data_IF_437385163523
#
_entry.id   IF_437385163523
#
_cell.length_a   1.000
_cell.length_b   1.000
_cell.length_c   1.000
_cell.angle_alpha   90.00
_cell.angle_beta   90.00
_cell.angle_gamma   90.00
#
_symmetry.space_group_name_H-M   'P 1'
#
loop_
_entity.id
_entity.type
_entity.pdbx_description
1 polymer ?
#
# COMPACT_ATOMS: atom_id res chain seq x y z
N UNK A 1 -21.55 15.90 40.00
CA UNK A 1 -20.69 16.47 38.80
C UNK A 1 -19.21 15.81 38.87
N UNK A 2 -18.74 15.89 37.47
CA UNK A 2 -16.98 15.05 37.78
C UNK A 2 -16.53 16.57 37.95
N UNK A 3 -15.17 16.22 38.90
CA UNK A 3 -14.28 17.08 38.86
C UNK A 3 -13.06 16.52 39.09
N UNK A 4 -12.27 16.60 37.65
CA UNK A 4 -10.86 16.17 37.66
C UNK A 4 -11.20 14.29 37.70
N UNK A 5 -12.26 14.04 36.49
CA UNK A 5 -13.02 12.51 36.61
C UNK A 5 -13.42 12.24 37.99
N UNK A 6 -13.44 12.85 38.92
CA UNK A 6 -14.23 12.28 40.49
C UNK A 6 -15.47 13.04 40.31
N UNK A 7 -16.88 11.94 40.81
CA UNK A 7 -17.54 12.68 40.91
C UNK A 7 -17.89 13.22 42.34
N UNK A 8 -18.03 14.50 42.42
CA UNK A 8 -18.35 15.43 43.80
C UNK A 8 -19.87 15.57 43.83
N UNK A 9 -20.09 15.43 44.97
CA UNK A 9 -21.38 16.14 45.19
C UNK A 9 -21.72 17.61 44.79
N UNK A 10 -22.52 18.55 44.79
CA UNK A 10 -22.44 19.95 44.53
C UNK A 10 -21.94 20.97 45.70
N UNK A 11 -22.36 20.50 47.05
CA UNK A 11 -21.81 21.26 47.90
C UNK A 11 -19.98 20.81 48.33
N UNK A 12 -19.39 20.01 47.65
CA UNK A 12 -18.28 19.83 47.63
C UNK A 12 -17.27 21.24 47.34
N UNK A 13 -16.77 21.52 47.84
CA UNK A 13 -15.89 22.96 48.06
C UNK A 13 -14.88 22.93 46.74
N UNK A 14 -14.35 21.76 45.96
CA UNK A 14 -13.54 21.59 45.04
C UNK A 14 -14.42 21.80 43.74
N UNK A 15 -16.27 21.50 43.74
CA UNK A 15 -17.06 22.05 42.64
C UNK A 15 -16.82 23.85 42.37
N UNK A 16 -16.61 24.29 43.68
CA UNK A 16 -16.93 25.85 43.70
C UNK A 16 -15.70 26.51 43.26
N UNK A 17 -14.84 25.47 43.66
CA UNK A 17 -13.20 26.06 43.37
C UNK A 17 -13.08 25.56 41.68
N UNK A 18 -13.13 24.55 41.07
CA UNK A 18 -13.61 24.53 39.88
C UNK A 18 -14.15 25.76 38.61
N UNK A 19 -15.26 26.32 39.54
CA UNK A 19 -15.88 27.53 38.88
C UNK A 19 -17.01 26.47 38.13
N UNK A 20 -16.87 25.06 38.67
CA UNK A 20 -18.58 24.27 37.82
C UNK A 20 -19.98 24.83 37.96
N UNK A 21 -20.88 25.55 36.87
CA UNK A 21 -21.81 26.07 36.69
C UNK A 21 -22.70 25.62 35.52
N UNK A 22 -23.89 25.77 35.82
CA UNK A 22 -24.58 25.93 34.45
C UNK A 22 -24.09 26.75 33.81
N UNK A 23 -24.70 26.82 32.35
CA UNK A 23 -24.82 27.99 31.45
C UNK A 23 -25.35 29.27 31.69
N UNK A 24 -24.25 30.34 31.89
CA UNK A 24 -24.58 31.74 32.12
C UNK A 24 -23.86 31.77 33.61
N UNK A 25 -23.17 31.01 34.02
CA UNK A 25 -22.88 31.27 35.68
C UNK A 25 -23.50 30.88 36.54
N UNK A 26 -24.60 30.53 36.28
CA UNK A 26 -25.88 30.04 37.44
C UNK A 26 -25.50 29.07 38.38
N UNK A 27 -25.55 28.83 39.62
CA UNK A 27 -24.99 27.92 40.80
C UNK A 27 -25.73 26.24 40.17
N UNK A 28 -25.20 25.36 39.96
CA UNK A 28 -26.05 23.88 40.40
C UNK A 28 -27.23 24.27 41.03
N UNK A 29 -27.82 22.71 40.70
CA UNK A 29 -29.16 22.28 41.52
C UNK A 29 -28.96 20.65 42.46
N UNK A 30 -30.02 20.66 42.51
CA UNK A 30 -29.71 18.93 43.23
C UNK A 30 -29.61 17.85 41.73
N UNK A 31 -30.28 18.62 40.64
CA UNK A 31 -30.80 17.47 39.57
C UNK A 31 -29.65 17.78 38.55
N UNK A 32 -28.51 18.46 39.01
CA UNK A 32 -27.42 18.35 37.73
C UNK A 32 -26.53 17.17 37.88
N UNK A 33 -26.30 16.36 36.57
CA UNK A 33 -25.03 15.40 36.60
C UNK A 33 -23.45 15.80 36.27
N UNK A 34 -23.91 17.22 35.61
CA UNK A 34 -22.56 17.85 34.67
C UNK A 34 -22.33 19.41 35.09
N UNK A 35 -20.90 19.78 34.57
CA UNK A 35 -20.94 21.36 35.09
C UNK A 35 -21.54 21.30 33.36
N UNK A 36 -21.76 22.85 33.53
CA UNK A 36 -22.02 23.28 31.87
C UNK A 36 -20.80 24.47 31.44
N UNK A 37 -20.31 25.05 32.49
CA UNK A 37 -19.45 25.68 32.50
C UNK A 37 -17.79 25.54 33.96
N UNK A 38 -17.29 25.80 33.52
CA UNK A 38 -15.82 25.70 34.48
C UNK A 38 -15.18 27.17 34.76
N UNK A 39 -14.31 27.37 35.22
CA UNK A 39 -13.52 28.33 36.01
C UNK A 39 -12.15 28.30 35.36
N UNK A 40 -11.21 29.56 36.13
CA UNK A 40 -9.77 29.59 35.66
C UNK A 40 -9.10 28.52 36.02
N UNK A 41 -8.13 28.44 34.68
CA UNK A 41 -7.32 26.98 35.73
C UNK A 41 -7.92 25.30 35.06
N UNK A 42 -9.15 25.82 35.12
CA UNK A 42 -9.84 24.59 34.18
C UNK A 42 -10.86 24.56 33.25
N UNK A 43 -10.77 23.33 32.20
CA UNK A 43 -11.24 23.39 31.32
C UNK A 43 -12.57 22.46 31.29
N UNK A 44 -14.04 23.08 30.41
CA UNK A 44 -14.80 21.48 29.94
C UNK A 44 -14.63 20.79 29.32
N UNK A 45 -14.62 19.46 29.43
CA UNK A 45 -14.72 18.16 29.11
C UNK A 45 -15.46 17.02 29.22
N UNK A 46 -16.00 16.48 28.83
CA UNK A 46 -17.14 15.39 29.35
C UNK A 46 -18.65 15.91 29.89
N UNK A 47 -18.50 17.02 30.31
CA UNK A 47 -19.09 17.72 31.09
C UNK A 47 -18.98 17.96 32.44
N UNK A 48 -17.64 17.64 32.59
CA UNK A 48 -17.10 17.78 34.06
C UNK A 48 -15.90 18.84 33.95
N UNK A 49 -15.39 19.52 35.06
CA UNK A 49 -14.45 20.62 35.03
C UNK A 49 -13.15 19.85 35.59
N UNK A 50 -11.78 19.59 34.45
CA UNK A 50 -10.60 19.22 34.55
C UNK A 50 -9.55 20.33 34.87
N UNK A 51 -8.62 19.82 35.56
CA UNK A 51 -7.62 20.92 35.91
C UNK A 51 -6.85 20.58 35.07
N UNK A 52 -6.05 22.00 34.60
CA UNK A 52 -4.19 21.88 34.06
C UNK A 52 -3.61 22.21 35.03
N UNK A 53 -3.47 21.78 36.18
CA UNK A 53 -2.39 21.38 37.10
C UNK A 53 -1.86 20.13 37.25
N UNK A 54 -0.27 20.57 37.27
CA UNK A 54 0.06 19.46 37.43
C UNK A 54 -0.30 18.22 38.64
N UNK A 55 0.25 16.94 38.13
CA UNK A 55 -0.73 16.18 39.01
C UNK A 55 -2.35 15.67 38.49
N UNK A 56 -2.65 16.81 38.09
CA UNK A 56 -4.07 16.71 37.89
C UNK A 56 -4.31 15.76 36.38
N UNK A 57 -5.50 15.12 36.30
CA UNK A 57 -5.51 14.13 35.30
C UNK A 57 -6.08 15.57 34.00
N UNK A 58 -6.29 15.99 34.22
CA UNK A 58 -7.23 17.33 33.64
C UNK A 58 -5.78 17.73 32.42
N UNK A 59 -4.46 17.85 32.47
CA UNK A 59 -2.94 18.63 32.35
C UNK A 59 -2.56 17.29 31.08
N UNK A 60 -3.33 16.02 31.06
CA UNK A 60 -2.89 14.86 30.38
C UNK A 60 -3.39 15.27 28.82
N UNK A 61 -4.87 16.15 28.90
CA UNK A 61 -5.40 16.54 27.97
C UNK A 61 -5.56 18.10 27.16
N UNK A 62 -5.22 18.67 28.06
CA UNK A 62 -4.61 20.33 27.92
C UNK A 62 -3.79 20.66 29.11
N UNK A 63 -2.57 21.22 27.86
CA UNK A 63 -1.49 21.77 29.30
C UNK A 63 -2.04 23.18 29.86
N UNK A 64 -2.85 23.80 29.02
CA UNK A 64 -3.11 25.13 28.99
C UNK A 64 -4.63 25.26 28.96
N UNK A 65 -5.44 25.98 30.16
CA UNK A 65 -6.84 26.10 30.02
C UNK A 65 -6.97 27.77 30.31
N UNK A 66 -7.75 28.80 29.72
CA UNK A 66 -8.52 30.15 30.22
C UNK A 66 -9.81 30.01 30.55
N UNK A 67 -10.66 30.49 31.75
CA UNK A 67 -11.91 30.56 31.66
C UNK A 67 -12.66 29.69 31.40
N UNK A 68 -12.49 28.01 31.69
CA UNK A 68 -13.22 27.37 31.12
C UNK A 68 -12.72 26.54 29.66
N UNK A 69 -12.26 26.87 29.39
CA UNK A 69 -11.90 26.16 27.60
C UNK A 69 -10.22 26.33 27.63
N UNK A 70 -10.17 24.97 27.11
CA UNK A 70 -8.57 24.47 26.97
C UNK A 70 -7.83 25.58 25.78
N UNK A 71 -7.12 25.98 25.38
CA UNK A 71 -6.28 27.08 24.67
C UNK A 71 -4.90 26.07 24.04
N UNK A 72 -4.33 25.20 24.98
CA UNK A 72 -3.49 24.37 24.50
C UNK A 72 -3.71 22.97 24.83
N UNK A 73 -3.72 22.01 23.93
CA UNK A 73 -3.98 20.44 23.83
C UNK A 73 -2.38 19.98 24.64
N UNK A 74 -2.76 19.08 24.96
CA UNK A 74 -1.37 18.01 25.32
C UNK A 74 -0.67 17.25 24.52
N UNK A 75 0.25 16.60 24.33
CA UNK A 75 0.47 15.60 23.33
C UNK A 75 -0.89 14.17 23.21
N UNK A 76 -0.52 14.22 21.85
CA UNK A 76 -2.26 13.13 21.75
C UNK A 76 -3.71 14.14 21.62
N UNK A 77 -3.97 15.13 21.68
CA UNK A 77 -4.82 16.24 22.24
C UNK A 77 -4.40 17.61 21.14
N UNK A 78 -5.67 18.04 20.80
CA UNK A 78 -5.49 19.40 20.35
C UNK A 78 -6.71 20.37 20.70
N UNK A 79 -6.74 21.88 21.22
CA UNK A 79 -7.46 22.83 21.69
C UNK A 79 -8.46 23.35 20.18
N UNK A 80 -9.74 22.80 20.29
CA UNK A 80 -10.80 23.41 19.35
C UNK A 80 -10.83 25.02 19.33
N UNK A 81 -10.20 24.93 17.92
CA UNK A 81 -10.76 26.59 17.11
C UNK A 81 -12.00 27.33 17.20
N UNK A 82 -12.06 28.13 18.05
CA UNK A 82 -13.30 28.65 18.49
C UNK A 82 -14.39 28.24 19.54
N UNK A 83 -13.93 27.60 20.15
CA UNK A 83 -14.19 27.02 21.47
C UNK A 83 -14.68 27.96 22.37
N UNK A 84 -15.75 27.69 22.87
CA UNK A 84 -16.51 28.66 24.17
C UNK A 84 -16.38 27.63 25.21
N UNK A 85 -16.31 28.11 26.70
CA UNK A 85 -16.46 28.03 27.79
C UNK A 85 -18.00 27.19 28.14
N UNK A 86 -18.68 27.16 27.12
CA UNK A 86 -19.79 25.97 27.41
C UNK A 86 -19.61 24.70 26.13
N UNK A 87 -18.61 24.90 25.54
CA UNK A 87 -18.26 23.67 24.15
C UNK A 87 -17.08 23.11 24.89
N UNK A 88 -17.14 21.44 24.61
CA UNK A 88 -15.92 20.90 24.91
C UNK A 88 -14.95 21.22 23.48
N UNK A 89 -13.95 21.67 24.45
CA UNK A 89 -12.67 22.52 23.75
C UNK A 89 -11.16 21.44 23.87
N UNK A 90 -11.60 20.20 24.32
CA UNK A 90 -10.29 19.52 23.57
C UNK A 90 -11.03 18.15 22.87
N UNK A 91 -9.77 18.04 21.99
CA UNK A 91 -10.23 16.61 21.12
C UNK A 91 -9.06 15.74 21.41
N UNK A 92 -9.31 14.62 21.67
CA UNK A 92 -7.83 13.43 21.08
C UNK A 92 -7.59 13.40 19.54
N UNK A 93 -6.33 13.23 18.94
CA UNK A 93 -5.87 13.22 17.53
C UNK A 93 -6.22 11.94 16.90
N UNK A 94 -6.81 11.04 17.44
CA UNK A 94 -7.45 9.78 17.16
C UNK A 94 -9.05 9.69 17.32
N UNK A 95 -9.69 10.66 17.56
CA UNK A 95 -11.03 10.89 17.30
C UNK A 95 -12.07 11.42 16.51
N UNK A 96 -12.34 10.42 15.55
CA UNK A 96 -12.96 10.82 14.50
C UNK A 96 -14.59 11.36 14.48
N UNK A 97 -14.67 10.80 15.76
CA UNK A 97 -16.17 11.40 16.40
C UNK A 97 -16.11 12.86 15.98
N UNK A 98 -14.98 13.83 16.99
CA UNK A 98 -14.81 14.89 17.14
C UNK A 98 -16.13 15.43 17.98
N UNK A 99 -16.11 17.27 18.02
CA UNK A 99 -17.02 17.69 18.35
C UNK A 99 -17.46 18.69 17.99
N UNK A 100 -18.69 19.38 17.92
CA UNK A 100 -19.03 20.39 16.91
C UNK A 100 -19.51 21.71 18.07
N UNK A 101 -18.88 22.60 17.74
CA UNK A 101 -19.14 24.12 18.44
C UNK A 101 -19.84 24.81 17.49
N UNK A 102 -20.32 26.12 18.25
CA UNK A 102 -21.22 27.26 17.29
C UNK A 102 -22.55 26.56 16.51
N UNK A 103 -22.97 25.61 16.36
CA UNK A 103 -23.82 25.04 16.38
C UNK A 103 -23.73 24.06 14.68
N UNK A 104 -22.69 24.30 14.18
CA UNK A 104 -22.30 23.81 12.99
C UNK A 104 -20.82 23.71 12.62
N UNK A 105 -19.96 23.93 13.36
CA UNK A 105 -18.87 23.73 13.30
C UNK A 105 -17.90 22.29 13.92
N UNK A 106 -17.67 21.62 12.73
CA UNK A 106 -17.45 20.13 13.37
C UNK A 106 -15.33 20.01 13.40
N UNK A 107 -14.91 19.42 14.45
CA UNK A 107 -13.40 19.56 14.68
C UNK A 107 -13.52 17.97 14.63
N UNK A 108 -12.78 17.09 14.09
CA UNK A 108 -12.23 16.04 14.49
C UNK A 108 -10.91 15.59 13.84
N UNK A 109 -10.73 14.44 15.14
CA UNK A 109 -9.24 13.54 14.93
C UNK A 109 -8.80 13.05 13.62
N UNK A 110 -7.94 11.76 13.59
CA UNK A 110 -7.49 11.04 12.34
C UNK A 110 -7.22 9.74 13.17
N UNK A 111 -8.80 8.73 12.32
CA UNK A 111 -8.08 7.50 12.55
C UNK A 111 -6.69 6.78 13.35
N UNK A 112 -6.42 6.40 14.31
CA UNK A 112 -5.00 6.23 14.59
C UNK A 112 -4.42 6.64 14.42
N UNK A 113 -4.78 8.42 15.20
CA UNK A 113 -3.30 9.13 14.73
C UNK A 113 -3.38 9.53 16.44
N UNK A 114 -2.34 9.37 17.06
CA UNK A 114 -1.68 9.32 18.20
C UNK A 114 -0.37 10.75 18.54
N UNK A 115 -0.68 11.50 17.53
CA UNK A 115 0.30 13.20 17.59
C UNK A 115 -0.51 13.83 16.34
N UNK A 116 -1.20 14.83 16.34
CA UNK A 116 -1.67 15.62 15.63
C UNK A 116 -1.24 17.61 15.83
N UNK A 117 -1.51 18.17 14.97
CA UNK A 117 -1.44 19.52 14.57
C UNK A 117 -3.39 19.68 14.85
N UNK A 118 -3.59 21.36 15.15
CA UNK A 118 -4.58 21.52 15.66
C UNK A 118 -4.87 21.96 14.19
N UNK A 119 -6.26 21.75 13.83
CA UNK A 119 -6.97 22.14 12.64
C UNK A 119 -6.98 23.78 12.55
N UNK A 120 -7.09 24.54 10.86
CA UNK A 120 -7.91 25.91 10.93
C UNK A 120 -8.95 26.07 11.29
N UNK A 121 -9.05 27.50 11.88
CA UNK A 121 -10.68 27.89 12.46
C UNK A 121 -11.28 27.69 11.40
N UNK A 122 -12.67 27.17 11.38
CA UNK A 122 -13.59 27.18 10.43
C UNK A 122 -14.05 28.90 10.34
N UNK A 123 -13.74 29.15 9.01
CA UNK A 123 -14.41 30.73 8.75
C UNK A 123 -15.77 30.86 8.47
N UNK A 124 -16.29 29.96 7.64
CA UNK A 124 -17.39 30.06 7.06
C UNK A 124 -18.71 29.94 7.91
N UNK A 125 -19.50 31.01 7.99
CA UNK A 125 -20.99 31.05 8.03
C UNK A 125 -21.48 29.72 8.73
N UNK A 126 -21.15 29.44 7.52
CA UNK A 126 -22.70 28.04 7.31
C UNK A 126 -22.35 26.89 7.80
N UNK A 127 -20.82 26.87 8.31
CA UNK A 127 -20.09 25.30 9.13
C UNK A 127 -19.38 25.09 8.13
N UNK A 128 -19.01 23.65 9.16
CA UNK A 128 -18.04 22.80 8.36
C UNK A 128 -17.59 21.83 8.83
N UNK A 129 -16.95 20.90 8.31
CA UNK A 129 -15.88 19.59 9.11
C UNK A 129 -14.46 19.97 8.92
N UNK A 130 -13.04 20.46 9.97
CA UNK A 130 -12.08 20.11 9.77
C UNK A 130 -11.10 19.51 10.30
N UNK A 131 -10.81 18.02 9.66
CA UNK A 131 -9.92 17.29 10.51
C UNK A 131 -8.69 18.30 11.34
N UNK A 132 -7.79 17.35 12.27
CA UNK A 132 -6.31 17.96 12.62
C UNK A 132 -5.45 16.98 11.77
N UNK A 133 -4.34 17.88 11.83
CA UNK A 133 -3.10 17.39 10.65
C UNK A 133 -2.32 16.54 11.45
N UNK A 134 -2.75 14.64 11.40
CA UNK A 134 -1.71 14.05 11.82
C UNK A 134 0.14 13.92 11.46
N UNK A 135 0.77 14.28 12.56
CA UNK A 135 2.27 14.05 12.35
C UNK A 135 2.37 12.31 13.35
N UNK A 136 1.82 11.72 14.00
CA UNK A 136 2.67 10.96 14.20
C UNK A 136 1.11 9.53 14.25
N UNK A 137 1.12 8.40 13.69
CA UNK A 137 0.41 7.14 13.86
C UNK A 137 0.67 6.49 15.01
N UNK A 138 -0.57 5.76 15.31
CA UNK A 138 -0.22 4.64 16.08
C UNK A 138 -0.28 3.00 15.61
N UNK A 139 0.08 2.29 16.21
CA UNK A 139 -0.29 0.48 15.95
C UNK A 139 0.46 0.53 14.69
N UNK A 140 1.70 0.83 14.49
CA UNK A 140 2.66 0.27 13.49
C UNK A 140 1.96 0.71 12.11
N UNK A 141 1.41 1.96 12.15
CA UNK A 141 0.74 3.13 10.88
C UNK A 141 1.57 3.75 10.73
N UNK A 142 1.84 4.30 9.46
CA UNK A 142 2.41 5.28 9.23
C UNK A 142 1.96 6.20 8.46
N UNK A 143 2.26 7.48 8.69
CA UNK A 143 1.61 8.87 8.01
C UNK A 143 1.85 9.32 6.53
N UNK A 144 0.46 8.92 6.12
CA UNK A 144 0.16 9.27 4.59
C UNK A 144 -0.45 10.64 4.09
N UNK A 145 0.51 11.80 3.36
CA UNK A 145 -0.34 13.14 3.23
C UNK A 145 -0.61 13.02 1.54
N UNK A 146 -2.00 13.04 1.16
CA UNK A 146 -2.39 13.22 0.13
C UNK A 146 -3.10 14.43 -0.05
N UNK A 147 -2.61 15.71 -1.16
CA UNK A 147 -3.40 16.61 -1.00
C UNK A 147 -3.62 17.40 -0.04
N UNK A 148 -2.28 17.35 1.07
CA UNK A 148 -2.52 18.40 2.19
C UNK A 148 -3.50 17.37 3.21
N UNK A 149 -4.07 16.53 2.99
CA UNK A 149 -4.98 15.59 4.35
C UNK A 149 -3.92 14.52 4.39
N UNK A 150 -3.56 14.38 5.79
CA UNK A 150 -3.20 13.26 6.46
C UNK A 150 -4.32 11.91 6.74
N UNK A 151 -3.56 10.49 6.58
CA UNK A 151 -4.35 9.65 7.05
C UNK A 151 -3.12 8.71 7.62
N UNK A 152 -3.32 7.58 8.56
CA UNK A 152 -2.94 6.40 9.14
C UNK A 152 -3.11 5.68 8.60
N UNK A 153 -2.04 4.92 7.70
CA UNK A 153 -2.09 3.86 6.85
C UNK A 153 -1.21 2.33 7.27
N UNK A 154 -1.36 1.42 6.70
CA UNK A 154 -0.33 0.24 7.05
C UNK A 154 0.95 0.77 5.79
N UNK A 155 1.94 0.18 5.74
CA UNK A 155 3.33 0.66 5.24
C UNK A 155 2.76 -0.01 3.58
N UNK A 156 1.91 -1.23 3.49
CA UNK A 156 1.54 -1.90 2.01
C UNK A 156 0.97 -0.95 1.33
N UNK A 157 -0.01 0.10 2.04
CA UNK A 157 -0.77 0.75 1.23
C UNK A 157 -0.20 2.53 1.22
N UNK A 158 1.23 2.33 1.01
CA UNK A 158 1.76 3.73 0.04
C UNK A 158 2.01 3.39 -1.05
N UNK A 159 0.51 2.91 -1.50
CA UNK A 159 0.34 3.39 -2.90
C UNK A 159 -0.18 4.26 -3.42
N UNK A 160 -0.69 4.32 -4.82
CA UNK A 160 -1.26 5.80 -5.70
C UNK A 160 -0.56 7.27 -5.52
N UNK A 161 1.15 6.58 -6.03
CA UNK A 161 2.09 7.62 -6.43
C UNK A 161 2.92 7.65 -5.03
N UNK A 162 2.50 6.80 -4.14
CA UNK A 162 3.74 6.64 -3.13
C UNK A 162 4.74 6.12 -2.79
N UNK A 163 5.44 6.05 -1.78
CA UNK A 163 6.18 4.96 -1.21
C UNK A 163 6.48 4.97 0.01
N UNK A 164 6.95 4.08 0.98
CA UNK A 164 8.00 4.04 2.46
C UNK A 164 9.00 4.76 2.56
N UNK A 165 9.16 5.89 3.11
CA UNK A 165 10.57 6.84 3.19
C UNK A 165 11.01 6.43 4.47
N UNK A 166 11.79 5.38 4.56
CA UNK A 166 12.67 4.61 5.50
C UNK A 166 13.34 5.55 6.00
N UNK A 167 13.78 6.87 5.26
CA UNK A 167 14.77 7.83 6.09
C UNK A 167 14.26 8.99 7.13
N UNK A 168 12.48 8.81 7.14
CA UNK A 168 12.41 9.37 8.27
C UNK A 168 12.18 8.62 8.99
N UNK A 169 12.04 9.34 10.51
CA UNK A 169 12.04 8.88 11.77
C UNK A 169 10.75 9.65 12.42
N UNK A 170 9.73 8.93 12.50
CA UNK A 170 9.02 7.96 12.00
C UNK A 170 8.76 7.64 10.33
N UNK A 171 8.89 6.18 9.77
CA UNK A 171 8.72 6.10 8.44
C UNK A 171 7.53 6.70 8.32
N UNK A 172 7.06 6.98 6.90
CA UNK A 172 5.80 7.97 6.32
C UNK A 172 6.04 7.53 4.80
N UNK A 173 4.57 7.82 4.55
CA UNK A 173 4.18 7.53 2.79
C UNK A 173 5.01 9.16 2.60
N UNK A 174 5.68 9.08 1.50
CA UNK A 174 6.39 10.28 0.73
C UNK A 174 5.73 10.14 -0.87
N UNK A 175 5.34 11.14 -1.17
CA UNK A 175 4.49 11.08 -2.87
C UNK A 175 5.82 10.80 -3.84
N UNK A 176 5.77 10.04 -4.93
CA UNK A 176 6.45 9.93 -6.12
C UNK A 176 6.74 11.37 -6.33
N UNK A 177 7.69 11.17 -7.36
CA UNK A 177 7.83 12.24 -8.49
C UNK A 177 7.28 12.36 -9.66
N UNK A 178 6.99 11.48 -10.25
CA UNK A 178 6.39 10.93 -11.48
C UNK A 178 4.65 10.63 -11.14
N UNK A 179 3.98 11.41 -11.84
CA UNK A 179 2.42 11.42 -11.75
C UNK A 179 1.62 10.36 -12.49
N UNK A 180 2.62 9.43 -12.95
CA UNK A 180 2.18 8.47 -13.64
C UNK A 180 2.60 7.14 -12.81
N UNK A 181 3.01 7.56 -11.63
CA UNK A 181 4.05 6.11 -11.07
C UNK A 181 2.76 5.94 -10.00
N UNK A 182 2.63 4.71 -9.64
CA UNK A 182 1.59 4.30 -8.47
C UNK A 182 2.63 3.79 -7.58
N UNK A 183 3.30 3.26 -7.67
CA UNK A 183 4.76 2.95 -6.89
C UNK A 183 5.90 2.93 -7.29
N UNK A 184 6.66 4.10 -6.18
CA UNK A 184 8.00 4.18 -6.65
C UNK A 184 8.77 3.67 -5.44
N UNK A 185 10.43 3.51 -6.03
CA UNK A 185 10.89 2.79 -5.11
C UNK A 185 11.57 4.09 -3.66
N UNK A 186 11.64 5.10 -4.45
CA UNK A 186 12.00 6.01 -3.81
C UNK A 186 11.87 7.72 -4.68
N UNK A 187 12.02 8.44 -3.93
CA UNK A 187 12.00 10.10 -4.82
C UNK A 187 13.33 10.27 -5.93
N UNK A 188 12.83 11.18 -6.84
CA UNK A 188 13.64 11.61 -8.38
C UNK A 188 13.05 10.59 -9.66
N UNK A 189 13.70 10.96 -10.39
CA UNK A 189 13.48 10.42 -11.69
C UNK A 189 13.86 9.38 -12.03
N UNK A 190 13.34 8.34 -12.57
CA UNK A 190 13.28 6.81 -12.67
C UNK A 190 13.59 6.11 -11.74
N UNK A 191 12.58 6.14 -11.02
CA UNK A 191 12.15 5.13 -9.54
C UNK A 191 10.80 4.71 -9.60
N UNK A 192 10.18 5.03 -10.90
CA UNK A 192 9.09 4.10 -10.68
C UNK A 192 8.95 2.83 -10.24
N UNK A 193 8.38 2.16 -9.93
CA UNK A 193 8.52 0.62 -9.65
C UNK A 193 7.14 0.04 -10.74
N UNK A 194 6.27 0.86 -10.35
CA UNK A 194 4.77 0.50 -10.98
C UNK A 194 4.23 1.56 -11.49
N UNK A 195 3.71 1.46 -12.78
CA UNK A 195 2.98 2.59 -13.43
C UNK A 195 1.74 2.37 -13.33
N UNK A 196 0.83 3.33 -13.13
CA UNK A 196 -0.51 3.68 -12.86
C UNK A 196 -1.22 3.02 -14.22
N UNK A 197 -2.23 2.20 -13.90
CA UNK A 197 -3.20 2.05 -14.88
C UNK A 197 -4.54 2.67 -16.08
N UNK A 198 -4.07 3.92 -14.90
CA UNK A 198 -5.06 5.02 -15.50
C UNK A 198 -4.28 5.73 -16.80
N UNK A 199 -4.90 6.50 -17.33
CA UNK A 199 -4.32 7.54 -18.49
C UNK A 199 -3.42 6.59 -19.40
N UNK A 200 -2.56 7.39 -19.83
CA UNK A 200 -1.62 6.72 -21.07
C UNK A 200 -0.43 6.56 -21.24
N UNK A 201 0.43 6.90 -20.00
CA UNK A 201 1.68 6.59 -19.66
C UNK A 201 1.60 5.11 -18.47
N UNK A 202 0.77 3.81 -19.37
CA UNK A 202 0.92 2.86 -18.57
C UNK A 202 2.18 1.81 -18.29
N UNK A 203 2.86 2.06 -19.45
CA UNK A 203 4.32 0.99 -19.45
C UNK A 203 5.46 1.14 -18.50
N UNK A 204 5.61 0.53 -17.77
CA UNK A 204 7.27 0.61 -17.10
C UNK A 204 8.19 0.37 -18.19
N UNK A 205 9.27 1.81 -18.42
CA UNK A 205 10.14 1.61 -19.51
C UNK A 205 11.22 1.21 -18.61
N UNK A 206 12.22 0.29 -17.99
CA UNK A 206 13.66 0.01 -17.54
C UNK A 206 14.72 0.12 -18.20
N UNK A 207 15.17 0.82 -17.44
CA UNK A 207 16.89 0.36 -17.83
C UNK A 207 17.53 -0.96 -17.60
N UNK A 208 18.22 -1.33 -18.40
CA UNK A 208 19.29 -3.01 -18.27
C UNK A 208 19.38 -3.09 -16.57
N UNK A 209 18.79 -4.24 -16.03
CA UNK A 209 19.04 -4.73 -15.02
C UNK A 209 18.81 -3.23 -13.86
N UNK A 210 17.78 -3.16 -13.59
CA UNK A 210 16.99 -1.97 -12.87
C UNK A 210 15.42 -2.60 -12.99
N UNK A 211 15.36 -2.49 -11.44
CA UNK A 211 14.13 -2.89 -10.65
C UNK A 211 12.37 -1.25 -11.04
N UNK A 212 13.48 -0.46 -11.47
CA UNK A 212 12.79 0.99 -11.21
C UNK A 212 12.90 1.27 -12.98
N UNK A 213 12.25 2.19 -13.42
CA UNK A 213 12.15 2.85 -14.59
C UNK A 213 11.10 4.80 -14.75
N UNK A 214 11.07 4.70 -15.75
CA UNK A 214 9.22 6.05 -16.41
C UNK A 214 8.33 4.83 -17.17
N UNK A 215 7.22 5.62 -16.50
CA UNK A 215 6.10 5.41 -16.70
C UNK A 215 6.14 5.99 -18.61
N UNK A 216 5.86 5.48 -19.30
CA UNK A 216 5.58 5.44 -20.96
C UNK A 216 4.26 5.30 -21.55
N UNK A 217 3.48 6.08 -22.53
CA UNK A 217 3.08 5.56 -23.09
C UNK A 217 3.35 4.50 -24.14
N UNK A 218 2.70 4.08 -25.20
CA UNK A 218 2.72 2.81 -26.05
C UNK A 218 3.46 3.28 -26.95
N UNK A 219 3.52 4.58 -27.45
CA UNK A 219 4.04 5.27 -28.96
C UNK A 219 5.83 5.52 -28.31
N UNK A 220 5.97 5.88 -26.80
CA UNK A 220 7.54 6.24 -25.78
C UNK A 220 7.97 4.64 -25.97
N UNK A 221 7.56 3.99 -26.30
CA UNK A 221 8.38 2.17 -26.24
C UNK A 221 8.72 2.06 -27.67
N UNK A 222 10.01 2.55 -27.72
CA UNK A 222 11.01 2.86 -29.03
C UNK A 222 12.27 2.23 -29.28
N UNK A 223 12.56 2.43 -29.84
CA UNK A 223 13.84 1.80 -30.72
C UNK A 223 14.18 -0.10 -30.53
N UNK A 224 15.37 -0.05 -29.48
CA UNK A 224 15.94 -1.62 -28.92
C UNK A 224 14.80 -1.93 -27.97
N UNK A 225 13.63 -1.76 -27.73
CA UNK A 225 12.49 -1.96 -26.97
C UNK A 225 11.06 -2.88 -27.36
N UNK A 226 10.58 -3.81 -26.92
CA UNK A 226 9.70 -4.24 -27.19
C UNK A 226 8.39 -3.81 -25.42
N UNK A 227 7.21 -4.04 -26.39
CA UNK A 227 6.34 -4.06 -24.97
C UNK A 227 5.93 -5.24 -24.89
N UNK A 228 5.26 -5.26 -23.85
CA UNK A 228 4.77 -6.55 -23.32
C UNK A 228 3.65 -6.48 -22.75
N UNK A 229 2.71 -6.71 -23.17
CA UNK A 229 0.94 -5.60 -22.98
C UNK A 229 0.48 -7.16 -21.87
N UNK A 230 1.25 -7.71 -21.22
CA UNK A 230 0.71 -8.98 -20.18
C UNK A 230 0.98 -7.93 -18.72
N UNK A 231 2.64 -7.61 -18.42
CA UNK A 231 2.84 -7.47 -17.84
C UNK A 231 3.17 -5.69 -17.83
N UNK A 232 2.59 -5.37 -18.80
CA UNK A 232 2.31 -3.59 -19.06
C UNK A 232 3.91 -2.99 -18.69
N UNK A 233 4.96 -3.66 -19.76
CA UNK A 233 6.61 -3.25 -19.42
C UNK A 233 6.86 -2.74 -20.96
N UNK A 234 7.93 -1.85 -20.98
CA UNK A 234 8.41 -1.80 -22.08
C UNK A 234 10.16 -1.84 -21.36
N UNK A 235 10.51 -3.15 -22.28
CA UNK A 235 11.91 -3.62 -21.87
C UNK A 235 12.55 -3.63 -23.37
N UNK A 236 14.28 -3.79 -22.75
CA UNK A 236 14.88 -3.91 -24.36
C UNK A 236 15.41 -5.16 -24.70
N UNK A 237 15.53 -5.55 -25.75
CA UNK A 237 15.28 -6.87 -26.46
C UNK A 237 16.40 -7.94 -26.11
N UNK A 238 17.47 -7.32 -25.43
CA UNK A 238 19.13 -7.96 -24.95
C UNK A 238 18.29 -8.64 -23.19
N UNK A 239 17.23 -8.17 -22.88
CA UNK A 239 16.63 -8.26 -21.92
C UNK A 239 15.85 -10.19 -21.93
N UNK A 240 15.44 -10.20 -22.60
CA UNK A 240 14.46 -11.42 -23.49
C UNK A 240 15.41 -12.33 -23.92
N UNK A 241 16.97 -12.08 -24.29
CA UNK A 241 18.03 -12.81 -24.84
C UNK A 241 18.37 -12.47 -26.32
N UNK A 242 17.75 -12.14 -26.85
CA UNK A 242 18.23 -11.33 -27.96
C UNK A 242 19.29 -10.50 -28.98
N UNK A 243 19.80 -10.86 -29.90
CA UNK A 243 20.94 -10.12 -29.65
C UNK A 243 20.98 -9.37 -31.29
N UNK A 244 21.67 -8.30 -31.11
CA UNK A 244 21.49 -7.20 -32.66
C UNK A 244 20.59 -7.00 -32.92
N UNK A 245 19.35 -7.49 -32.86
CA UNK A 245 17.98 -6.52 -33.33
C UNK A 245 17.62 -5.36 -33.24
N UNK A 246 17.46 -4.74 -34.21
CA UNK A 246 17.25 -3.31 -34.86
C UNK A 246 15.80 -2.93 -33.76
N UNK A 247 15.02 -3.95 -34.02
CA UNK A 247 13.94 -3.86 -33.09
C UNK A 247 13.42 -5.49 -32.59
N UNK A 248 12.27 -5.32 -31.47
CA UNK A 248 12.11 -6.80 -31.10
C UNK A 248 10.35 -6.74 -30.77
N UNK A 249 9.78 -7.73 -30.57
CA UNK A 249 8.65 -7.97 -30.42
C UNK A 249 7.68 -9.19 -29.83
N UNK A 250 7.70 -9.23 -28.93
CA UNK A 250 6.53 -10.20 -27.80
C UNK A 250 5.23 -10.77 -28.24
N UNK A 251 5.19 -12.24 -28.69
CA UNK A 251 4.41 -12.57 -29.49
C UNK A 251 4.07 -14.32 -28.75
N UNK A 252 2.90 -14.36 -28.45
CA UNK A 252 2.60 -15.44 -27.82
C UNK A 252 3.49 -16.25 -26.62
N UNK A 253 4.69 -14.77 -26.03
CA UNK A 253 4.71 -14.92 -24.95
C UNK A 253 6.79 -15.30 -24.82
N UNK A 254 6.92 -15.34 -26.56
CA UNK A 254 8.37 -15.05 -26.72
C UNK A 254 8.78 -14.03 -27.68
N UNK A 255 9.74 -13.35 -27.25
CA UNK A 255 10.60 -12.18 -27.54
C UNK A 255 11.26 -12.79 -28.89
N UNK A 256 11.16 -12.19 -29.97
CA UNK A 256 11.99 -12.33 -31.32
C UNK A 256 12.10 -11.09 -32.31
N UNK A 257 13.87 -10.71 -32.96
CA UNK A 257 13.74 -9.62 -34.01
C UNK A 257 12.69 -9.69 -34.50
N UNK A 258 11.92 -8.33 -35.06
CA UNK A 258 10.74 -8.07 -35.54
C UNK A 258 11.92 -7.08 -37.00
N UNK A 259 12.93 -6.63 -36.71
CA UNK A 259 13.88 -6.08 -37.64
C UNK A 259 14.96 -6.50 -37.28
N UNK A 260 15.89 -6.35 -38.32
CA UNK A 260 17.14 -6.40 -38.71
C UNK A 260 18.13 -4.99 -39.56
N UNK A 261 19.77 -4.36 -39.41
CA UNK A 261 19.63 -3.07 -39.88
C UNK A 261 20.27 -3.78 -41.28
N UNK A 262 20.28 -3.04 -41.74
CA UNK A 262 20.55 -3.41 -43.66
C UNK A 262 21.41 -4.03 -44.20
N UNK A 263 21.16 -5.25 -44.66
CA UNK A 263 22.75 -6.00 -45.18
C UNK A 263 22.67 -7.40 -43.78
N UNK A 264 21.57 -7.01 -42.75
CA UNK A 264 21.65 -8.64 -41.92
C UNK A 264 20.43 -9.31 -42.28
N UNK A 265 20.09 -10.76 -41.68
CA UNK A 265 19.12 -11.53 -42.26
C UNK A 265 18.84 -11.77 -40.52
N UNK A 266 17.83 -12.52 -40.14
CA UNK A 266 17.39 -13.07 -38.85
C UNK A 266 18.36 -14.08 -38.79
N UNK A 267 18.75 -14.57 -37.67
CA UNK A 267 19.71 -15.13 -37.05
C UNK A 267 18.46 -16.88 -36.72
N UNK A 268 19.17 -18.07 -36.43
CA UNK A 268 18.62 -19.52 -35.79
C UNK A 268 16.82 -18.74 -34.95
N UNK A 269 15.69 -19.12 -35.27
CA UNK A 269 14.59 -18.97 -34.48
C UNK A 269 14.19 -17.31 -34.36
N UNK A 270 15.04 -16.50 -35.35
CA UNK A 270 14.97 -14.95 -34.89
C UNK A 270 15.38 -14.80 -33.64
N UNK A 271 16.30 -14.93 -32.71
CA UNK A 271 16.94 -14.74 -31.94
C UNK A 271 18.12 -13.57 -31.92
N UNK A 272 18.53 -13.72 -33.51
CA UNK A 272 19.95 -12.50 -33.17
C UNK A 272 19.48 -11.76 -34.75
N UNK A 273 20.13 -11.28 -35.08
CA UNK A 273 20.57 -10.61 -36.40
C UNK A 273 22.12 -10.53 -36.78
N UNK A 274 22.22 -10.77 -37.92
CA UNK A 274 23.55 -11.73 -38.38
C UNK A 274 23.83 -11.25 -39.80
N UNK A 275 24.84 -11.05 -40.39
CA UNK A 275 25.57 -11.07 -41.31
C UNK A 275 25.56 -12.41 -42.58
N UNK A 276 25.79 -13.27 -41.47
CA UNK A 276 26.09 -14.46 -42.23
C UNK A 276 25.32 -15.56 -41.73
N UNK A 277 25.11 -16.67 -41.96
CA UNK A 277 24.31 -17.63 -41.29
C UNK A 277 25.54 -18.91 -40.57
N UNK A 278 25.32 -18.90 -39.33
CA UNK A 278 25.98 -19.86 -38.36
C UNK A 278 26.52 -21.55 -39.69
N UNK A 279 27.42 -21.85 -39.08
CA UNK A 279 27.69 -23.21 -39.68
C UNK A 279 26.71 -24.37 -39.85
N UNK A 280 26.92 -24.97 -41.08
CA UNK A 280 25.46 -26.28 -41.16
C UNK A 280 24.16 -25.25 -41.44
N UNK A 281 23.74 -23.96 -41.72
CA UNK A 281 22.71 -23.40 -41.99
C UNK A 281 22.77 -22.65 -43.41
N UNK A 282 21.45 -22.04 -43.69
CA UNK A 282 21.39 -21.84 -45.07
C UNK A 282 20.25 -20.85 -44.73
N UNK A 283 20.32 -19.54 -45.49
CA UNK A 283 19.37 -18.41 -45.86
C UNK A 283 18.19 -18.92 -46.55
N UNK A 284 16.94 -18.99 -45.97
CA UNK A 284 15.36 -18.95 -45.91
C UNK A 284 14.74 -17.76 -45.68
N UNK A 285 13.92 -17.01 -46.81
CA UNK A 285 13.11 -16.21 -46.44
C UNK A 285 13.85 -15.04 -45.33
N UNK A 286 14.64 -14.49 -45.41
CA UNK A 286 15.47 -14.00 -44.94
C UNK A 286 15.92 -14.04 -42.99
N UNK A 287 15.88 -15.35 -43.06
CA UNK A 287 15.76 -16.18 -41.78
C UNK A 287 16.99 -17.19 -42.30
N UNK A 288 17.88 -17.33 -41.26
CA UNK A 288 18.48 -18.98 -40.94
C UNK A 288 18.14 -20.03 -40.66
N UNK A 289 18.23 -21.09 -41.32
CA UNK A 289 17.35 -22.37 -40.76
C UNK A 289 18.44 -23.50 -40.70
N UNK A 290 18.93 -24.03 -40.19
CA UNK A 290 19.64 -25.09 -40.22
C UNK A 290 19.77 -26.52 -41.34
N UNK A 291 20.27 -26.20 -41.99
CA UNK A 291 20.54 -27.81 -42.80
C UNK A 291 19.50 -28.85 -42.34
N UNK A 292 19.39 -30.08 -43.48
CA UNK A 292 19.01 -31.39 -43.00
C UNK A 292 20.38 -32.13 -42.32
N UNK A 293 19.38 -32.75 -40.78
CA UNK A 293 20.62 -33.34 -40.04
C UNK A 293 20.84 -32.44 -39.09
N UNK A 294 20.73 -31.08 -39.04
CA UNK A 294 20.97 -30.36 -38.02
C UNK A 294 19.51 -29.88 -37.03
N UNK A 295 19.59 -28.89 -35.48
CA UNK A 295 18.81 -28.53 -35.34
C UNK A 295 19.64 -27.48 -34.12
N UNK A 296 18.89 -26.41 -34.08
CA UNK A 296 19.24 -24.87 -33.29
C UNK A 296 19.49 -25.57 -32.16
N UNK A 297 20.92 -25.09 -31.59
CA UNK A 297 20.92 -25.24 -29.54
C UNK A 297 20.10 -24.22 -29.22
N UNK A 298 20.28 -24.20 -27.49
CA UNK A 298 19.03 -23.72 -26.44
C UNK A 298 18.84 -22.29 -27.33
N UNK A 299 20.19 -21.68 -26.96
CA UNK A 299 20.61 -19.85 -27.37
C UNK A 299 20.20 -19.53 -28.92
N UNK A 300 19.94 -20.60 -30.03
CA UNK A 300 19.59 -20.28 -31.13
C UNK A 300 20.68 -19.50 -31.50
N UNK A 301 22.20 -20.28 -31.26
CA UNK A 301 23.26 -19.68 -31.31
C UNK A 301 24.27 -19.88 -33.01
N UNK A 302 24.03 -21.72 -33.14
CA UNK A 302 24.14 -22.61 -34.29
C UNK A 302 23.71 -23.95 -33.83
N UNK A 303 23.83 -24.56 -35.09
CA UNK A 303 23.40 -25.32 -35.60
C UNK A 303 23.90 -26.57 -35.28
N UNK A 304 23.61 -27.52 -34.35
CA UNK A 304 24.46 -28.66 -33.80
C UNK A 304 23.35 -30.00 -34.65
N UNK A 305 24.19 -31.26 -34.62
CA UNK A 305 23.83 -32.33 -35.33
C UNK A 305 22.62 -32.77 -34.45
N UNK A 306 21.25 -33.20 -35.23
CA UNK A 306 20.56 -33.92 -34.52
C UNK A 306 20.91 -35.78 -34.30
N UNK A 307 21.10 -35.56 -33.22
CA UNK A 307 21.44 -36.42 -32.60
C UNK A 307 20.13 -37.92 -33.25
N UNK A 308 20.32 -38.80 -34.16
CA UNK A 308 20.27 -39.66 -35.08
C UNK A 308 20.58 -40.64 -33.61
N UNK A 309 19.62 -41.17 -33.13
CA UNK A 309 19.63 -42.59 -32.24
C UNK A 309 19.96 -43.41 -32.93
N UNK A 310 20.67 -44.33 -32.98
CA UNK A 310 21.68 -45.36 -33.37
C UNK A 310 20.40 -46.34 -33.91
N UNK A 311 19.88 -46.78 -34.85
CA UNK A 311 19.39 -47.75 -35.55
C UNK A 311 17.72 -48.26 -34.77
N UNK A 312 16.76 -47.99 -34.93
CA UNK A 312 16.04 -48.99 -34.61
C UNK A 312 15.78 -50.15 -35.84
N UNK A 313 16.04 -50.98 -36.35
CA UNK A 313 16.16 -51.77 -36.88
C UNK A 313 14.23 -52.19 -36.99
N UNK A 314 13.91 -52.52 -38.63
CA UNK A 314 12.65 -52.94 -38.28
C UNK A 314 12.45 -54.37 -37.81
N UNK A 315 11.65 -54.56 -36.73
CA UNK A 315 11.59 -55.96 -35.89
C UNK A 315 11.10 -55.88 -34.78
N UNK A 316 10.13 -55.33 -34.37
CA UNK A 316 9.17 -55.85 -32.69
C UNK A 316 8.02 -55.11 -32.30
N UNK A 317 6.39 -55.53 -33.40
CA UNK A 317 5.66 -54.68 -33.03
C UNK A 317 5.21 -55.92 -32.51
N UNK A 318 5.45 -56.05 -30.83
CA UNK A 318 4.32 -56.57 -29.99
C UNK A 318 3.83 -55.90 -29.25
N UNK A 319 2.59 -55.79 -29.14
CA UNK A 319 1.95 -54.81 -28.57
C UNK A 319 1.62 -55.13 -27.19
N UNK A 320 1.70 -53.79 -26.34
CA UNK A 320 0.65 -53.63 -25.46
C UNK A 320 0.29 -52.35 -24.73
N UNK A 321 -0.98 -52.09 -24.92
CA UNK A 321 -1.55 -50.99 -24.55
C UNK A 321 -1.15 -50.41 -23.22
N UNK A 322 -1.26 -49.03 -23.18
CA UNK A 322 -2.33 -48.46 -22.19
C UNK A 322 -1.07 -48.98 -20.52
N UNK A 323 -0.37 -47.60 -20.08
CA UNK A 323 0.05 -46.73 -18.69
C UNK A 323 0.71 -46.25 -18.26
N UNK A 324 0.65 -45.12 -18.72
CA UNK A 324 1.43 -43.55 -18.15
C UNK A 324 0.48 -42.46 -17.60
N UNK A 325 -0.57 -42.58 -17.61
CA UNK A 325 -1.48 -41.74 -17.29
C UNK A 325 -1.25 -41.00 -15.80
N UNK A 326 -0.80 -41.82 -14.89
CA UNK A 326 -0.90 -42.21 -13.32
C UNK A 326 0.36 -41.49 -12.90
N UNK A 327 0.81 -40.51 -13.34
CA UNK A 327 2.21 -39.68 -12.42
C UNK A 327 1.56 -38.72 -12.30
N UNK A 328 0.62 -37.77 -12.99
CA UNK A 328 0.76 -35.99 -13.16
C UNK A 328 -0.91 -36.52 -12.48
N UNK A 329 -1.65 -36.86 -12.08
CA UNK A 329 -2.73 -37.20 -11.17
C UNK A 329 -2.39 -37.08 -9.42
N UNK A 330 -0.96 -37.90 -9.62
CA UNK A 330 -0.91 -38.11 -8.10
C UNK A 330 -0.19 -36.83 -7.73
N UNK A 331 0.66 -36.34 -8.31
CA UNK A 331 1.29 -34.97 -8.19
C UNK A 331 0.12 -33.38 -7.11
N UNK A 332 -0.70 -33.53 -8.13
CA UNK A 332 -1.90 -32.02 -8.01
C UNK A 332 -2.37 -32.82 -6.85
N UNK A 333 -3.04 -34.02 -6.38
CA UNK A 333 -3.94 -34.45 -5.27
C UNK A 333 -2.84 -34.37 -3.94
N UNK A 334 -1.40 -34.89 -4.20
CA UNK A 334 -0.42 -34.88 -3.09
C UNK A 334 -0.43 -33.07 -2.46
N UNK A 335 0.08 -32.13 -3.52
CA UNK A 335 -0.34 -30.78 -3.12
C UNK A 335 -1.41 -30.32 -2.76
N UNK A 336 -2.36 -30.55 -3.29
CA UNK A 336 -4.15 -30.12 -2.60
C UNK A 336 -4.11 -30.86 -0.99
N UNK A 337 -3.52 -32.18 -0.96
CA UNK A 337 -3.78 -32.75 0.43
C UNK A 337 -2.80 -32.11 1.28
N UNK A 338 -1.78 -31.39 1.12
CA UNK A 338 -0.56 -30.81 2.11
C UNK A 338 -0.98 -29.33 2.28
N UNK A 339 -1.82 -28.42 1.83
CA UNK A 339 -2.36 -27.79 1.45
C UNK A 339 -3.68 -27.29 2.96
N UNK A 340 -4.61 -28.25 2.63
CA UNK A 340 -5.78 -28.91 3.51
C UNK A 340 -5.73 -29.43 4.61
N UNK A 341 -4.27 -29.84 4.90
CA UNK A 341 -3.98 -30.38 6.37
C UNK A 341 -3.40 -29.07 6.94
N UNK A 342 -2.51 -28.24 6.41
CA UNK A 342 -2.36 -26.97 7.10
C UNK A 342 -3.11 -26.13 7.96
N UNK A 343 -4.41 -25.99 6.93
CA UNK A 343 -5.60 -25.05 7.82
C UNK A 343 -6.34 -26.28 8.72
N UNK A 344 -6.33 -27.15 8.43
CA UNK A 344 -7.08 -28.18 9.98
C UNK A 344 -6.25 -28.76 11.22
N UNK A 345 -5.03 -27.86 11.02
CA UNK A 345 -4.18 -28.43 12.44
C UNK A 345 -4.66 -26.51 13.02
N UNK A 346 -4.84 -26.05 12.43
CA UNK A 346 -4.73 -24.59 13.35
C UNK A 346 -6.15 -24.26 14.15
N UNK A 347 -7.24 -25.08 13.34
CA UNK A 347 -8.22 -24.82 13.87
C UNK A 347 -9.01 -25.96 14.82
N UNK A 348 -8.16 -27.00 15.13
CA UNK A 348 -8.33 -27.99 16.17
C UNK A 348 -7.53 -27.72 17.57
N UNK A 349 -7.14 -26.75 18.15
CA UNK A 349 -6.11 -26.63 19.37
C UNK A 349 -7.85 -25.76 20.14
N UNK A 350 -8.88 -25.52 19.63
CA UNK A 350 -9.70 -24.65 20.45
C UNK A 350 -11.01 -25.39 20.25
N UNK A 351 -11.44 -26.87 20.52
CA UNK A 351 -12.53 -27.59 20.62
C UNK A 351 -12.56 -28.68 21.52
N UNK A 352 -12.81 -28.06 22.82
CA UNK A 352 -12.75 -29.87 24.07
C UNK A 352 -13.84 -30.07 23.56
N UNK A 353 -13.83 -31.66 24.03
CA UNK A 353 -15.09 -32.47 23.82
C UNK A 353 -15.79 -32.72 22.55
N UNK A 354 -16.09 -33.70 22.40
CA UNK A 354 -16.99 -34.93 22.18
C UNK A 354 -16.89 -36.61 21.68
N UNK A 355 -17.50 -37.36 22.45
CA UNK A 355 -17.28 -38.86 22.69
C UNK A 355 -17.04 -39.34 21.50
N UNK A 356 -16.53 -40.40 21.59
CA UNK A 356 -16.36 -41.76 20.69
C UNK A 356 -17.84 -42.74 20.69
N UNK A 357 -18.85 -42.81 19.93
CA UNK A 357 -20.09 -44.04 19.82
C UNK A 357 -19.39 -44.41 18.59
N UNK A 358 -18.62 -46.14 19.15
CA UNK A 358 -18.57 -46.62 18.40
C UNK A 358 -20.22 -47.85 18.51
N UNK A 359 -20.04 -48.07 17.03
CA UNK A 359 -20.76 -49.58 16.77
C UNK A 359 -20.65 -50.18 15.46
N UNK A 360 -20.82 -51.28 15.54
CA UNK A 360 -20.17 -52.14 14.72
C UNK A 360 -20.49 -52.23 13.42
#
# INVERSE_FOLDING_TARGET
>A
VPIDGVCKTRTDPEVAAAGCTKTGGTDLTDTEKSCEQCGTGYFLHSGGCYSTAEGKPGRALCTTAGEGVCTQGAEGYFAVPGATKTDESVVACGDTTGVTVSTNKKYVGVDSCSKCSAPQAIKEPNGGTAAATCTECSNSKIVKTDNGVTSCVDPAECKDGFFVDATSTPNKCTACTDDNCDVCAASGANKCSKCKTDGTKIYLQKEADSQTGTCVNKAGCTGTNYIDEAAKTCSTCASAGTTGCKTCAKTDGVVACASCEDGQKFGLNKKSCVKECPENSSKQNDTCVCNDGFTPNEDSSECVVTSSSVNLSTGAIAGISVATVIVIRGLVGLLCWRSACRVKKQTLVEAGSLRCIIWT
#
